data_IF_370366056181
#
_entry.id   IF_370366056181
#
_cell.length_a   1.000
_cell.length_b   1.000
_cell.length_c   1.000
_cell.angle_alpha   90.00
_cell.angle_beta   90.00
_cell.angle_gamma   90.00
#
_symmetry.space_group_name_H-M   'P 1'
#
loop_
_entity.id
_entity.type
_entity.pdbx_description
1 polymer ?
#
# COMPACT_ATOMS: atom_id res chain seq x y z
N UNK A 1 0.85 7.66 27.82
CA UNK A 1 0.86 6.86 29.45
C UNK A 1 2.52 6.65 29.36
N UNK A 2 2.94 5.72 28.34
CA UNK A 2 4.64 4.98 28.32
C UNK A 2 5.61 5.31 28.33
N UNK A 3 5.22 7.23 28.28
CA UNK A 3 6.86 7.93 28.61
C UNK A 3 6.53 8.16 30.40
N UNK A 4 5.43 8.48 30.51
CA UNK A 4 5.06 8.96 31.84
C UNK A 4 5.22 7.83 32.96
N UNK A 5 5.10 6.20 32.14
CA UNK A 5 5.43 5.18 33.64
C UNK A 5 6.84 5.09 33.62
N UNK A 6 7.69 5.25 32.72
CA UNK A 6 9.14 5.44 32.44
C UNK A 6 10.51 6.63 33.28
N UNK A 7 9.21 7.39 33.56
CA UNK A 7 9.17 8.79 34.39
C UNK A 7 9.00 8.25 35.74
N UNK A 8 8.00 7.65 35.87
CA UNK A 8 7.80 7.19 37.54
C UNK A 8 8.84 6.21 37.70
N UNK A 9 8.94 5.32 37.00
CA UNK A 9 9.68 3.99 37.33
C UNK A 9 11.22 4.40 37.46
N UNK A 10 11.65 5.15 36.56
CA UNK A 10 13.16 5.69 36.46
C UNK A 10 13.35 6.97 36.71
N UNK A 11 12.84 7.71 38.20
CA UNK A 11 12.77 9.27 38.13
C UNK A 11 13.98 9.94 38.24
N UNK A 12 15.44 9.52 38.77
CA UNK A 12 16.66 9.78 38.45
C UNK A 12 17.11 9.83 37.33
N UNK A 13 16.38 9.27 36.23
CA UNK A 13 17.11 9.54 34.52
C UNK A 13 16.17 10.55 34.10
N UNK A 14 17.31 10.98 33.11
CA UNK A 14 16.85 12.03 31.94
C UNK A 14 16.05 10.79 30.95
N UNK A 15 14.96 11.19 30.42
CA UNK A 15 14.14 10.67 29.08
C UNK A 15 14.16 11.21 28.22
N UNK A 16 14.72 10.67 26.87
CA UNK A 16 15.12 11.21 25.53
C UNK A 16 14.05 10.26 24.51
N UNK A 17 13.02 10.88 23.57
CA UNK A 17 12.25 10.66 22.80
C UNK A 17 12.96 10.67 21.59
N UNK A 18 13.30 9.45 20.74
CA UNK A 18 14.25 9.38 19.92
C UNK A 18 13.25 9.52 18.26
N UNK A 19 13.43 10.30 17.41
CA UNK A 19 12.28 10.28 16.67
C UNK A 19 13.07 10.63 15.17
N UNK A 20 12.49 10.43 13.59
CA UNK A 20 12.81 11.61 12.65
C UNK A 20 12.27 12.98 12.34
N UNK A 21 13.18 13.88 11.73
CA UNK A 21 12.42 15.03 11.16
C UNK A 21 11.29 14.75 10.47
N UNK A 22 10.79 13.78 9.80
CA UNK A 22 9.28 13.30 9.16
C UNK A 22 8.09 13.66 10.13
N UNK A 23 8.78 13.14 11.27
CA UNK A 23 7.45 13.55 12.62
C UNK A 23 7.19 14.82 13.24
N UNK A 24 7.85 16.16 12.64
CA UNK A 24 7.67 17.51 13.17
C UNK A 24 6.14 17.73 13.71
N UNK A 25 4.92 16.90 12.62
CA UNK A 25 3.70 17.75 12.65
C UNK A 25 2.96 16.24 14.05
N UNK A 26 3.59 15.27 14.26
CA UNK A 26 3.06 14.65 15.29
C UNK A 26 3.65 15.10 16.67
N UNK A 27 5.14 15.34 16.79
CA UNK A 27 4.98 15.95 17.90
C UNK A 27 4.92 17.07 18.54
N UNK A 28 4.40 18.07 17.35
CA UNK A 28 3.65 19.25 17.31
C UNK A 28 2.16 18.87 18.20
N UNK A 29 1.74 18.29 17.88
CA UNK A 29 0.68 17.27 18.05
C UNK A 29 -0.17 16.92 19.56
N UNK A 30 1.23 16.03 19.82
CA UNK A 30 1.42 15.51 21.30
C UNK A 30 1.40 16.68 22.20
N UNK A 31 2.41 17.70 21.91
CA UNK A 31 2.94 18.77 22.67
C UNK A 31 1.78 19.37 23.02
N UNK A 32 0.61 19.75 21.49
CA UNK A 32 -0.34 20.71 21.96
C UNK A 32 -1.31 19.88 22.72
N UNK A 33 -1.54 18.68 22.58
CA UNK A 33 -2.26 17.91 23.52
C UNK A 33 -2.08 17.46 24.72
N UNK A 34 -0.96 17.09 25.46
CA UNK A 34 -0.41 17.27 26.35
C UNK A 34 0.85 17.79 27.18
N UNK A 35 1.60 16.75 28.31
CA UNK A 35 2.67 17.78 28.79
C UNK A 35 3.64 16.88 28.74
N UNK A 36 4.01 16.45 27.17
CA UNK A 36 5.01 15.49 26.41
C UNK A 36 6.75 16.47 26.63
N UNK A 37 6.94 17.38 26.91
CA UNK A 37 8.16 18.09 27.26
C UNK A 37 7.92 18.22 28.49
N UNK A 38 6.99 17.96 30.00
CA UNK A 38 7.37 18.09 31.45
C UNK A 38 8.02 16.59 31.26
N UNK A 39 7.90 15.40 30.43
CA UNK A 39 8.00 14.14 30.72
C UNK A 39 9.17 13.39 29.80
N UNK A 40 9.68 14.19 28.81
CA UNK A 40 10.79 13.61 27.72
C UNK A 40 11.44 14.63 26.91
N UNK A 41 12.77 14.87 26.94
CA UNK A 41 12.99 15.16 25.92
C UNK A 41 12.56 14.45 24.84
N UNK A 42 13.79 15.43 23.53
CA UNK A 42 13.64 14.94 22.25
C UNK A 42 14.87 14.67 21.40
N UNK A 43 15.37 13.77 21.05
CA UNK A 43 16.39 13.42 19.73
C UNK A 43 15.79 13.52 18.76
N UNK A 44 16.16 14.45 17.63
CA UNK A 44 15.49 14.32 16.28
C UNK A 44 16.83 13.97 15.20
N UNK A 45 16.80 12.93 14.85
CA UNK A 45 17.40 12.82 13.46
C UNK A 45 16.88 13.78 12.60
N UNK A 46 17.72 14.51 11.75
CA UNK A 46 17.25 14.92 10.23
C UNK A 46 18.04 14.19 9.33
N UNK A 47 16.87 13.76 8.16
CA UNK A 47 16.99 13.29 7.74
C UNK A 47 17.49 14.03 5.68
N UNK A 48 17.12 15.31 6.15
CA UNK A 48 17.67 16.68 5.12
C UNK A 48 18.22 17.31 5.81
N UNK A 49 19.70 17.39 6.03
CA UNK A 49 20.19 18.29 6.43
C UNK A 49 20.16 19.87 6.50
N UNK A 50 19.66 20.29 5.40
CA UNK A 50 19.25 21.62 5.55
C UNK A 50 17.89 22.79 6.14
N UNK A 51 17.93 23.07 6.77
CA UNK A 51 17.10 24.15 7.33
C UNK A 51 16.24 23.25 8.54
N UNK A 52 16.41 22.41 9.30
CA UNK A 52 15.86 21.60 10.56
C UNK A 52 15.67 22.49 11.68
N UNK A 53 16.79 23.34 11.66
CA UNK A 53 16.74 24.00 13.02
C UNK A 53 16.29 25.10 12.80
N UNK A 54 15.97 25.65 11.42
CA UNK A 54 15.10 27.05 11.18
C UNK A 54 13.90 26.61 11.03
N UNK A 55 12.98 25.50 11.04
CA UNK A 55 12.09 25.33 11.19
C UNK A 55 11.29 25.24 12.28
N UNK A 56 11.95 24.74 12.89
CA UNK A 56 11.88 24.34 14.47
C UNK A 56 11.76 25.60 15.19
N UNK A 57 12.57 27.02 14.87
CA UNK A 57 12.82 28.20 15.22
C UNK A 57 11.78 29.24 15.04
N UNK A 58 10.88 28.49 13.91
CA UNK A 58 9.92 29.17 13.02
C UNK A 58 8.82 28.43 13.48
N UNK A 59 8.47 27.05 13.81
CA UNK A 59 7.57 26.36 14.30
C UNK A 59 6.47 27.45 15.62
N UNK A 60 5.51 27.38 15.04
CA UNK A 60 4.62 27.57 16.18
C UNK A 60 4.36 26.83 17.50
N UNK A 61 4.61 26.07 17.34
CA UNK A 61 4.68 25.31 19.27
C UNK A 61 5.75 25.00 19.26
N UNK A 62 6.39 24.64 19.02
CA UNK A 62 8.18 23.18 19.01
C UNK A 62 8.89 24.44 18.96
N UNK A 63 9.04 25.67 19.07
CA UNK A 63 9.83 26.90 19.44
C UNK A 63 10.06 27.23 20.97
N UNK A 64 9.19 27.58 21.34
CA UNK A 64 9.25 27.07 22.61
C UNK A 64 9.94 26.29 23.72
N UNK A 65 9.78 25.23 22.74
CA UNK A 65 10.56 24.29 23.90
C UNK A 65 11.72 23.24 22.88
N UNK A 66 12.48 24.38 21.92
CA UNK A 66 13.91 24.22 21.09
C UNK A 66 15.11 23.91 22.31
N UNK A 67 14.89 23.77 23.42
CA UNK A 67 16.03 23.47 24.62
C UNK A 67 15.78 21.90 24.64
N UNK A 68 14.93 21.72 24.51
CA UNK A 68 14.35 19.93 25.17
C UNK A 68 14.59 19.32 23.79
N UNK A 69 14.64 20.18 22.53
CA UNK A 69 15.18 19.14 21.25
C UNK A 69 16.55 19.11 20.77
N UNK A 70 16.99 18.22 21.15
CA UNK A 70 18.79 17.48 20.41
C UNK A 70 18.50 17.71 18.98
N UNK A 71 18.75 18.36 17.82
CA UNK A 71 19.37 17.78 16.58
C UNK A 71 20.34 16.98 16.24
N UNK A 72 20.51 15.98 15.41
CA UNK A 72 21.65 14.93 15.17
C UNK A 72 21.30 15.09 13.90
N UNK A 73 22.58 15.01 13.14
CA UNK A 73 22.42 14.13 11.52
C UNK A 73 22.39 13.09 11.55
N UNK A 74 21.80 12.63 10.09
CA UNK A 74 22.40 11.33 10.58
C UNK A 74 23.00 10.82 10.13
N UNK A 75 23.64 9.29 10.68
CA UNK A 75 25.13 8.77 10.53
C UNK A 75 25.44 8.23 8.81
N UNK A 76 26.41 8.63 8.60
CA UNK A 76 27.24 8.70 7.31
C UNK A 76 26.90 6.86 7.02
N UNK A 77 26.26 7.08 6.01
CA UNK A 77 26.14 5.34 5.30
C UNK A 77 24.64 4.74 5.68
N UNK A 78 23.96 5.62 6.39
CA UNK A 78 22.48 5.12 6.71
C UNK A 78 21.03 6.02 5.92
N UNK A 79 21.35 7.20 5.22
CA UNK A 79 20.40 8.32 4.78
C UNK A 79 19.85 7.25 3.59
N UNK A 80 18.12 7.40 3.88
CA UNK A 80 16.92 6.64 2.85
C UNK A 80 17.13 5.32 3.81
N UNK A 81 17.67 4.83 4.91
CA UNK A 81 17.34 4.12 5.07
C UNK A 81 16.05 3.95 6.48
N UNK A 82 14.43 3.02 5.60
CA UNK A 82 13.61 3.38 6.79
C UNK A 82 12.93 2.22 6.73
N UNK A 83 11.90 1.77 8.03
CA UNK A 83 11.38 0.54 7.87
C UNK A 83 10.53 0.44 6.72
N UNK A 84 10.04 1.05 6.02
CA UNK A 84 9.15 1.14 4.51
C UNK A 84 9.98 0.90 3.50
N UNK A 85 11.41 1.24 3.70
CA UNK A 85 12.33 0.51 2.51
C UNK A 85 12.56 -0.95 3.06
N UNK A 86 12.88 -1.31 4.36
CA UNK A 86 12.91 -2.32 3.88
C UNK A 86 11.88 -3.67 4.71
N UNK A 87 10.34 -2.97 4.69
CA UNK A 87 9.47 -3.97 4.12
C UNK A 87 9.11 -3.98 2.93
N UNK A 88 9.33 -2.88 2.27
CA UNK A 88 9.09 -3.06 0.61
C UNK A 88 10.43 -3.70 -0.14
N UNK A 89 11.50 -3.64 0.16
CA UNK A 89 12.49 -4.85 0.07
C UNK A 89 12.12 -6.36 0.14
N UNK A 90 11.38 -6.76 1.48
CA UNK A 90 10.98 -7.49 2.11
C UNK A 90 9.91 -8.16 0.99
N UNK A 91 8.95 -7.41 1.15
CA UNK A 91 7.74 -7.75 -0.13
C UNK A 91 8.19 -8.28 -1.11
N UNK A 92 9.37 -7.82 -2.08
CA UNK A 92 10.19 -8.17 -3.16
C UNK A 92 11.02 -9.03 -2.80
N UNK A 93 11.05 -10.05 -2.16
CA UNK A 93 11.87 -10.92 -1.53
C UNK A 93 13.40 -10.30 -1.96
N UNK A 94 13.43 -9.69 -2.10
CA UNK A 94 15.09 -8.47 -1.88
C UNK A 94 15.67 -8.54 -0.55
N UNK A 95 17.26 -8.83 -0.87
CA UNK A 95 18.02 -8.58 0.40
C UNK A 95 18.23 -7.56 1.12
N UNK A 96 17.68 -7.31 2.96
CA UNK A 96 17.79 -6.39 3.63
C UNK A 96 18.90 -6.45 4.74
N UNK A 97 19.98 -7.29 4.00
CA UNK A 97 21.23 -7.36 5.20
C UNK A 97 21.98 -6.31 5.49
N UNK A 98 21.86 -5.53 3.81
CA UNK A 98 22.70 -4.29 4.06
C UNK A 98 21.77 -3.11 4.79
N UNK A 99 21.11 -3.23 4.87
CA UNK A 99 19.89 -1.83 5.70
C UNK A 99 19.49 -2.29 7.19
N UNK A 100 19.79 -3.44 7.50
CA UNK A 100 19.58 -4.22 9.01
C UNK A 100 21.05 -4.22 9.77
N UNK A 101 21.44 -3.92 11.05
CA UNK A 101 22.90 -4.40 11.98
C UNK A 101 22.93 -5.64 11.53
N UNK A 102 23.79 -6.42 11.51
CA UNK A 102 23.97 -8.10 11.76
C UNK A 102 23.41 -8.75 12.74
N UNK A 103 23.25 -8.17 13.57
CA UNK A 103 22.38 -9.01 14.99
C UNK A 103 21.06 -8.98 14.85
N UNK A 104 20.57 -7.68 14.77
CA UNK A 104 19.35 -8.15 13.56
C UNK A 104 18.72 -8.80 12.62
N UNK A 105 19.50 -9.00 10.91
CA UNK A 105 19.60 -9.50 10.20
C UNK A 105 19.65 -11.03 11.12
N UNK A 106 20.79 -11.54 11.19
CA UNK A 106 20.47 -13.26 11.85
C UNK A 106 19.36 -13.20 12.88
N UNK A 107 18.68 -12.75 13.90
CA UNK A 107 17.78 -12.58 14.53
C UNK A 107 16.10 -12.71 13.69
N UNK A 108 16.42 -12.18 12.29
CA UNK A 108 15.65 -11.98 11.25
C UNK A 108 14.99 -13.27 10.62
N UNK A 109 16.23 -13.30 9.98
CA UNK A 109 16.25 -15.11 9.55
C UNK A 109 15.76 -16.27 10.41
N UNK A 110 16.03 -16.15 11.52
CA UNK A 110 16.04 -17.34 12.71
C UNK A 110 13.97 -17.03 12.65
N UNK A 111 13.73 -15.92 12.76
CA UNK A 111 12.51 -15.92 13.02
C UNK A 111 11.37 -15.82 11.80
N UNK A 112 11.97 -16.04 10.95
CA UNK A 112 11.32 -15.82 9.51
C UNK A 112 12.07 -16.85 8.11
N UNK A 113 12.29 -18.22 8.38
CA UNK A 113 13.03 -18.62 7.85
C UNK A 113 12.58 -19.42 6.41
N UNK A 114 11.54 -19.49 6.17
CA UNK A 114 10.38 -19.46 4.64
C UNK A 114 9.16 -18.50 4.77
N UNK A 115 9.15 -17.26 5.76
CA UNK A 115 8.06 -16.36 5.66
C UNK A 115 8.40 -15.14 4.48
N UNK A 116 9.00 -15.04 3.40
CA UNK A 116 8.94 -14.60 2.08
C UNK A 116 7.97 -14.84 1.04
N UNK A 117 6.60 -14.99 1.00
CA UNK A 117 6.22 -15.48 0.05
C UNK A 117 6.69 -14.20 -1.26
N UNK A 118 6.82 -15.64 -2.27
CA UNK A 118 7.24 -14.47 -3.59
C UNK A 118 5.95 -13.07 -3.92
N UNK A 119 7.11 -12.37 -4.20
CA UNK A 119 5.60 -10.66 -4.36
C UNK A 119 5.83 -10.86 -5.82
N UNK A 120 4.41 -10.74 -5.80
CA UNK A 120 4.66 -10.09 -7.37
C UNK A 120 3.84 -8.77 -7.23
N UNK A 121 4.47 -7.98 -7.14
CA UNK A 121 4.06 -6.27 -7.21
C UNK A 121 3.69 -5.70 -8.28
N UNK A 122 3.58 -5.99 -9.60
CA UNK A 122 3.59 -5.51 -11.08
C UNK A 122 2.48 -6.58 -12.07
N UNK A 123 1.46 -5.66 -12.01
CA UNK A 123 0.96 -6.25 -13.55
C UNK A 123 0.95 -6.01 -14.62
N UNK A 124 2.48 -6.34 -15.03
CA UNK A 124 3.05 -5.85 -16.17
C UNK A 124 3.64 -7.39 -16.62
N UNK A 125 4.22 -7.22 -17.66
CA UNK A 125 4.94 -8.18 -18.53
C UNK A 125 4.20 -9.25 -18.71
N UNK A 126 5.16 -10.35 -17.84
CA UNK A 126 4.73 -11.67 -18.32
C UNK A 126 3.54 -11.96 -16.93
N UNK A 127 3.46 -10.50 -16.34
CA UNK A 127 1.87 -11.04 -14.94
C UNK A 127 0.92 -10.00 -15.55
N UNK A 128 1.10 -9.30 -17.16
CA UNK A 128 -0.06 -8.11 -17.43
C UNK A 128 -1.36 -8.75 -17.51
N UNK A 129 -1.51 -10.53 -17.55
CA UNK A 129 -2.37 -11.16 -17.68
C UNK A 129 -3.45 -11.06 -16.39
N UNK A 130 -3.15 -10.04 -15.34
CA UNK A 130 -3.90 -10.37 -13.88
C UNK A 130 -4.45 -8.78 -13.98
N UNK A 131 -3.59 -7.77 -14.98
CA UNK A 131 -4.48 -6.56 -15.19
C UNK A 131 -5.69 -6.55 -15.77
N UNK A 132 -6.90 -5.59 -14.92
CA UNK A 132 -8.29 -5.39 -15.87
C UNK A 132 -8.02 -5.06 -17.33
N UNK A 133 -7.21 -4.14 -17.54
CA UNK A 133 -6.81 -3.70 -19.29
C UNK A 133 -6.34 -4.73 -20.12
N UNK A 134 -5.72 -6.22 -19.64
CA UNK A 134 -5.73 -7.23 -20.41
C UNK A 134 -6.54 -7.62 -21.03
N UNK A 135 -6.01 -7.83 -22.34
CA UNK A 135 -7.03 -8.06 -23.71
C UNK A 135 -7.20 -9.60 -23.70
N UNK A 136 -8.52 -10.19 -23.16
CA UNK A 136 -9.21 -11.33 -23.22
C UNK A 136 -10.63 -11.08 -23.29
N UNK A 137 -11.55 -12.16 -24.12
CA UNK A 137 -12.90 -12.25 -24.49
C UNK A 137 -13.28 -13.03 -23.53
N UNK A 138 -14.68 -12.78 -22.90
CA UNK A 138 -15.54 -13.36 -22.09
C UNK A 138 -16.12 -13.07 -22.12
N UNK A 139 -17.58 -13.64 -21.82
CA UNK A 139 -18.80 -13.45 -21.51
C UNK A 139 -19.23 -13.26 -19.65
N UNK A 140 -20.19 -11.70 -19.61
CA UNK A 140 -20.74 -11.47 -18.49
C UNK A 140 -21.52 -10.92 -18.52
N UNK A 141 -22.60 -11.33 -17.99
CA UNK A 141 -24.06 -11.18 -17.38
C UNK A 141 -24.56 -11.00 -18.91
N UNK A 142 -24.27 -12.06 -20.04
CA UNK A 142 -25.32 -12.08 -21.47
C UNK A 142 -24.32 -11.14 -22.86
N UNK A 143 -23.54 -10.53 -21.82
CA UNK A 143 -22.36 -9.14 -23.11
C UNK A 143 -21.32 -9.80 -22.75
N UNK A 144 -20.48 -9.77 -24.02
CA UNK A 144 -19.42 -10.34 -24.03
C UNK A 144 -18.29 -8.73 -24.20
N UNK A 145 -17.29 -8.85 -23.57
CA UNK A 145 -16.61 -7.91 -23.65
C UNK A 145 -15.30 -8.58 -23.84
N UNK A 146 -13.87 -7.51 -23.64
CA UNK A 146 -12.80 -7.65 -24.03
C UNK A 146 -11.82 -7.48 -22.71
N UNK A 147 -12.06 -7.03 -21.93
CA UNK A 147 -11.23 -6.62 -20.95
C UNK A 147 -11.88 -6.71 -19.43
N UNK A 148 -11.54 -6.73 -18.16
CA UNK A 148 -11.86 -6.78 -17.43
C UNK A 148 -12.56 -5.06 -17.04
N UNK A 149 -11.25 -4.28 -17.39
CA UNK A 149 -12.04 -3.03 -16.91
C UNK A 149 -13.37 -2.16 -17.59
N UNK A 150 -13.27 -2.76 -18.78
CA UNK A 150 -14.67 -2.43 -19.49
C UNK A 150 -16.11 -2.80 -19.16
N UNK A 151 -15.70 -4.42 -18.86
CA UNK A 151 -16.59 -4.79 -17.80
C UNK A 151 -17.48 -4.21 -16.65
N UNK A 152 -16.46 -3.89 -15.75
CA UNK A 152 -16.37 -3.08 -14.43
C UNK A 152 -17.16 -2.04 -14.73
N UNK A 153 -16.67 -1.16 -15.42
CA UNK A 153 -17.35 0.07 -15.77
C UNK A 153 -18.62 0.62 -16.31
N UNK A 154 -18.63 0.06 -17.21
CA UNK A 154 -20.10 -0.52 -18.18
C UNK A 154 -21.10 -1.21 -16.78
N UNK A 155 -20.68 -1.94 -15.54
CA UNK A 155 -20.97 -2.43 -14.90
C UNK A 155 -22.36 -1.70 -13.75
N UNK A 156 -21.60 0.25 -14.36
CA UNK A 156 -22.55 1.42 -13.63
C UNK A 156 -23.40 1.45 -13.90
N UNK A 157 -24.00 1.45 -15.28
CA UNK A 157 -25.28 1.21 -15.79
C UNK A 157 -26.44 -0.18 -15.63
N UNK A 158 -27.55 0.65 -15.20
CA UNK A 158 -28.34 -0.76 -15.17
C UNK A 158 -29.15 -0.63 -16.51
N UNK A 159 -29.10 -0.02 -17.89
CA UNK A 159 -29.31 -0.50 -18.79
C UNK A 159 -28.65 -1.43 -19.92
N UNK A 160 -29.16 -2.94 -19.98
CA UNK A 160 -28.43 -3.47 -20.61
C UNK A 160 -28.17 -3.26 -22.33
N UNK A 161 -29.02 -2.04 -23.04
CA UNK A 161 -28.56 -1.76 -24.22
C UNK A 161 -26.99 -0.60 -23.92
N UNK A 162 -27.14 0.36 -22.72
CA UNK A 162 -26.08 0.94 -22.61
C UNK A 162 -24.69 -0.14 -22.39
N UNK A 163 -25.07 -0.63 -21.74
CA UNK A 163 -23.59 -1.64 -21.19
C UNK A 163 -23.19 -2.64 -22.89
N UNK A 164 -24.21 -2.76 -23.63
CA UNK A 164 -23.97 -3.45 -24.79
C UNK A 164 -22.82 -2.48 -26.00
N UNK A 165 -23.27 -1.38 -25.82
CA UNK A 165 -22.68 -0.49 -26.26
C UNK A 165 -20.76 0.17 -25.99
N UNK A 166 -21.42 -0.21 -24.23
CA UNK A 166 -20.00 0.17 -23.61
C UNK A 166 -18.75 -0.79 -24.04
N UNK A 167 -19.66 -2.21 -24.22
CA UNK A 167 -18.44 -3.43 -24.47
C UNK A 167 -17.79 -3.36 -25.82
N UNK A 168 -18.28 -2.82 -26.25
CA UNK A 168 -17.60 -2.22 -27.96
C UNK A 168 -16.53 -1.16 -28.09
N UNK A 169 -16.26 -0.57 -26.64
CA UNK A 169 -15.44 0.84 -26.79
C UNK A 169 -14.10 -0.08 -26.15
N UNK A 170 -13.09 0.54 -26.68
CA UNK A 170 -12.08 0.91 -25.75
C UNK A 170 -11.66 1.08 -24.64
N UNK A 171 -11.05 0.34 -23.71
CA UNK A 171 -10.82 0.66 -22.22
C UNK A 171 -11.21 1.96 -21.64
N UNK A 172 -10.27 2.76 -22.21
CA UNK A 172 -10.17 4.12 -22.08
C UNK A 172 -11.32 4.90 -21.99
N UNK A 173 -11.88 4.70 -23.52
CA UNK A 173 -13.47 5.74 -23.69
C UNK A 173 -14.59 5.28 -22.96
N UNK A 174 -14.49 3.47 -22.43
CA UNK A 174 -15.55 2.91 -21.58
C UNK A 174 -15.09 3.84 -19.43
N UNK A 175 -13.80 3.79 -19.64
CA UNK A 175 -13.82 4.12 -18.25
C UNK A 175 -14.20 5.94 -18.26
N UNK A 176 -13.61 7.03 -19.05
CA UNK A 176 -14.04 8.16 -19.86
C UNK A 176 -15.43 8.60 -19.50
N UNK A 177 -16.30 7.60 -20.31
CA UNK A 177 -17.45 8.11 -19.79
C UNK A 177 -18.24 7.30 -19.21
N UNK A 178 -17.78 6.75 -18.46
CA UNK A 178 -18.26 6.05 -16.91
C UNK A 178 -18.41 7.44 -15.79
N UNK A 179 -17.28 8.32 -16.00
CA UNK A 179 -17.43 9.27 -15.42
C UNK A 179 -18.40 10.52 -15.08
N UNK A 180 -19.50 10.19 -16.47
CA UNK A 180 -20.12 11.18 -16.66
C UNK A 180 -21.77 10.12 -15.80
N UNK A 181 -21.61 8.78 -15.62
CA UNK A 181 -22.59 8.21 -14.46
C UNK A 181 -21.73 7.99 -13.18
N UNK A 182 -23.48 8.60 -12.27
CA UNK A 182 -23.28 8.41 -11.06
C UNK A 182 -23.97 7.55 -10.73
N UNK A 183 -22.83 6.03 -10.19
CA UNK A 183 -23.64 4.57 -9.49
C UNK A 183 -24.38 5.03 -8.75
N UNK A 184 -25.38 4.04 -8.30
CA UNK A 184 -26.44 3.81 -7.27
C UNK A 184 -25.52 3.31 -6.06
N UNK A 185 -26.11 3.52 -5.27
CA UNK A 185 -25.50 3.27 -3.43
C UNK A 185 -25.27 1.26 -3.70
N UNK A 186 -26.13 0.61 -4.29
CA UNK A 186 -26.52 -0.32 -4.36
C UNK A 186 -25.26 -0.98 -4.94
N UNK A 187 -24.76 -0.52 -6.53
CA UNK A 187 -23.76 -0.82 -6.95
C UNK A 187 -22.34 -0.39 -5.98
N UNK A 188 -22.54 0.98 -5.10
CA UNK A 188 -20.88 1.25 -4.57
C UNK A 188 -20.71 0.03 -3.39
N UNK A 189 -22.12 -0.35 -2.75
CA UNK A 189 -21.85 -1.39 -1.98
C UNK A 189 -21.41 -2.94 -2.29
N UNK A 190 -21.77 -3.12 -3.55
CA UNK A 190 -21.61 -4.09 -4.30
C UNK A 190 -20.36 -4.87 -5.33
N UNK A 191 -19.89 -3.41 -5.59
CA UNK A 191 -18.77 -3.25 -5.99
C UNK A 191 -17.44 -4.38 -6.00
N UNK A 192 -16.78 -4.75 -5.33
CA UNK A 192 -16.62 -5.80 -5.14
C UNK A 192 -16.66 -7.51 -5.42
N UNK A 193 -17.94 -7.58 -5.30
CA UNK A 193 -18.71 -8.87 -5.34
C UNK A 193 -18.74 -8.95 -7.26
N UNK A 194 -19.19 -7.44 -7.67
CA UNK A 194 -19.05 -7.34 -9.25
C UNK A 194 -18.10 -7.55 -9.99
N UNK A 195 -16.82 -7.16 -9.00
CA UNK A 195 -15.65 -7.42 -9.51
C UNK A 195 -14.97 -8.89 -9.75
N UNK A 196 -14.91 -9.56 -8.35
CA UNK A 196 -14.68 -10.99 -8.40
C UNK A 196 -16.05 -11.98 -9.17
N UNK A 197 -16.99 -11.67 -9.64
CA UNK A 197 -17.71 -12.10 -10.51
C UNK A 197 -17.17 -11.89 -12.08
N UNK A 198 -16.75 -10.67 -11.98
CA UNK A 198 -16.37 -10.50 -14.00
C UNK A 198 -14.91 -11.41 -14.24
N UNK A 199 -14.28 -10.98 -12.74
CA UNK A 199 -12.51 -12.32 -12.54
C UNK A 199 -13.05 -13.40 -12.93
N UNK A 200 -13.68 -13.66 -12.30
CA UNK A 200 -14.55 -15.27 -12.42
C UNK A 200 -14.72 -15.65 -13.92
N UNK A 201 -15.04 -14.69 -14.31
CA UNK A 201 -16.09 -15.01 -15.78
C UNK A 201 -14.95 -14.93 -16.59
N UNK A 202 -13.97 -14.01 -16.57
CA UNK A 202 -12.71 -14.09 -16.89
C UNK A 202 -11.89 -15.03 -16.93
N UNK A 203 -11.23 -15.50 -16.25
CA UNK A 203 -10.64 -16.84 -15.58
C UNK A 203 -11.49 -18.40 -16.17
N UNK A 204 -12.88 -18.49 -15.52
CA UNK A 204 -13.63 -19.34 -16.45
C UNK A 204 -13.63 -19.64 -17.81
N UNK A 205 -13.87 -19.20 -18.59
CA UNK A 205 -13.54 -18.97 -19.99
C UNK A 205 -12.22 -18.94 -20.56
N UNK A 206 -11.12 -18.46 -19.68
CA UNK A 206 -9.85 -18.65 -20.83
C UNK A 206 -8.81 -19.49 -19.73
N UNK A 207 -8.93 -20.60 -20.08
CA UNK A 207 -8.43 -22.46 -19.40
C UNK A 207 -6.71 -21.55 -19.20
N UNK A 208 -6.37 -21.00 -20.09
CA UNK A 208 -4.59 -20.50 -19.84
C UNK A 208 -4.62 -19.75 -19.23
N UNK A 209 -4.47 -18.73 -19.02
CA UNK A 209 -5.34 -17.85 -18.20
C UNK A 209 -5.63 -17.97 -17.03
N UNK A 210 -6.25 -18.86 -16.89
CA UNK A 210 -6.48 -19.46 -15.45
C UNK A 210 -5.52 -20.59 -14.80
N UNK A 211 -5.03 -21.34 -15.67
CA UNK A 211 -3.61 -21.96 -15.50
C UNK A 211 -2.57 -21.04 -15.06
N UNK A 212 -2.20 -20.14 -15.44
CA UNK A 212 -1.20 -18.90 -15.28
C UNK A 212 -1.60 -18.29 -13.80
N UNK A 213 -2.94 -18.17 -13.59
CA UNK A 213 -3.33 -17.70 -12.36
C UNK A 213 -3.18 -18.54 -11.14
N UNK A 214 -3.37 -19.86 -11.39
CA UNK A 214 -2.79 -20.81 -10.43
C UNK A 214 -1.28 -21.14 -10.46
N UNK A 215 -0.40 -20.65 -11.36
CA UNK A 215 0.82 -21.00 -11.39
C UNK A 215 1.50 -19.95 -10.25
N UNK A 216 0.79 -18.96 -10.16
CA UNK A 216 0.71 -18.07 -9.20
C UNK A 216 1.07 -18.33 -7.37
N UNK A 217 0.94 -19.53 -7.53
CA UNK A 217 0.96 -20.27 -6.60
C UNK A 217 1.90 -19.74 -5.16
N UNK A 218 1.25 -19.49 -3.94
CA UNK A 218 2.49 -19.36 -2.68
C UNK A 218 2.61 -17.74 -2.90
N UNK A 219 2.72 -17.08 -3.94
CA UNK A 219 2.87 -15.61 -4.48
C UNK A 219 1.73 -14.54 -3.93
N UNK A 220 2.44 -13.08 -2.97
CA UNK A 220 1.39 -12.72 -2.74
C UNK A 220 0.85 -11.21 -4.19
N UNK A 221 -0.04 -11.22 -4.44
CA UNK A 221 -0.42 -10.89 -5.42
C UNK A 221 -0.88 -8.88 -5.46
N UNK A 222 -0.34 -8.04 -5.66
CA UNK A 222 0.01 -6.55 -5.22
C UNK A 222 -0.56 -6.02 -6.35
N UNK A 223 -1.70 -6.04 -6.97
CA UNK A 223 -2.31 -4.56 -7.83
C UNK A 223 -1.16 -3.03 -7.55
N UNK A 224 0.35 -3.37 -7.77
CA UNK A 224 1.09 -1.71 -7.71
C UNK A 224 0.88 -1.01 -8.38
N UNK A 225 0.74 0.71 -8.28
CA UNK A 225 0.91 1.08 -9.33
C UNK A 225 1.42 2.97 -8.82
N UNK A 226 1.58 3.85 -9.57
CA UNK A 226 2.45 4.92 -9.45
C UNK A 226 1.23 6.13 -9.71
N UNK A 227 0.07 5.82 -9.19
CA UNK A 227 -0.87 6.87 -9.74
C UNK A 227 -1.31 7.36 -8.10
N UNK A 228 -1.15 6.98 -6.97
CA UNK A 228 -1.55 7.22 -5.48
C UNK A 228 -3.35 6.65 -5.59
N UNK A 229 -3.23 5.60 -6.21
CA UNK A 229 -4.52 4.53 -6.27
C UNK A 229 -4.51 3.68 -5.29
N UNK A 230 -5.14 4.09 -4.67
CA UNK A 230 -4.82 2.91 -2.95
C UNK A 230 -6.15 2.31 -2.79
N UNK A 231 -7.76 1.86 -3.31
CA UNK A 231 -8.29 1.07 -2.94
C UNK A 231 -8.12 -0.57 -3.70
N UNK A 232 -8.38 0.11 -5.25
CA UNK A 232 -7.79 -1.20 -5.76
C UNK A 232 -6.75 -1.87 -5.86
N UNK A 233 -5.68 -1.05 -5.37
CA UNK A 233 -4.13 -1.31 -5.15
C UNK A 233 -3.07 -1.01 -4.26
N UNK A 234 -1.99 -1.24 -4.34
CA UNK A 234 -1.07 -0.14 -3.73
C UNK A 234 -0.19 0.86 -4.18
N UNK A 235 0.11 2.54 -3.64
CA UNK A 235 0.66 3.07 -4.01
C UNK A 235 2.05 2.56 -3.75
N UNK A 236 2.89 2.90 -5.01
CA UNK A 236 4.20 2.19 -5.02
C UNK A 236 5.17 2.71 -3.99
N UNK A 237 4.67 4.58 -4.07
CA UNK A 237 5.79 5.71 -3.47
C UNK A 237 5.50 5.42 -2.04
N UNK A 238 4.27 5.06 -1.64
CA UNK A 238 3.83 5.04 -0.24
C UNK A 238 4.06 3.73 0.43
N UNK A 239 3.61 2.62 0.01
CA UNK A 239 2.95 1.61 -0.02
C UNK A 239 1.82 1.00 1.14
N UNK A 240 0.72 2.53 0.78
CA UNK A 240 -0.29 2.39 1.35
C UNK A 240 -1.43 2.36 0.16
N UNK A 241 -2.47 1.11 0.80
CA UNK A 241 -3.32 1.08 -0.18
C UNK A 241 -4.53 -0.69 -0.04
N UNK A 242 -5.32 -1.15 -0.12
CA UNK A 242 -6.44 -1.65 0.33
C UNK A 242 -5.86 -3.00 -0.49
N UNK A 243 -5.28 -2.99 -1.53
CA UNK A 243 -5.29 -3.93 -2.59
C UNK A 243 -6.52 -5.03 -2.84
N UNK A 244 -7.42 -4.89 -3.02
CA UNK A 244 -8.61 -4.82 -3.28
C UNK A 244 -8.43 -6.01 -4.62
N UNK A 245 -8.20 -5.57 -5.61
CA UNK A 245 -7.67 -6.63 -6.80
C UNK A 245 -6.67 -7.88 -6.95
N UNK A 246 -6.05 -7.44 -5.99
CA UNK A 246 -4.58 -8.54 -5.59
C UNK A 246 -5.40 -9.48 -4.97
N UNK A 247 -6.07 -9.19 -3.40
CA UNK A 247 -6.60 -9.96 -2.74
C UNK A 247 -7.86 -10.78 -3.66
N UNK A 248 -8.86 -10.08 -4.30
CA UNK A 248 -9.62 -11.15 -5.15
C UNK A 248 -9.32 -12.09 -6.28
N UNK A 249 -8.17 -11.53 -6.58
CA UNK A 249 -7.10 -12.82 -7.65
C UNK A 249 -6.72 -14.04 -6.52
N UNK A 250 -5.84 -13.58 -5.52
CA UNK A 250 -5.56 -15.07 -4.80
C UNK A 250 -6.82 -15.55 -3.86
N UNK A 251 -8.10 -14.96 -3.48
CA UNK A 251 -9.26 -15.57 -3.15
C UNK A 251 -9.72 -16.74 -4.67
N UNK A 252 -9.74 -16.27 -5.59
CA UNK A 252 -10.35 -16.73 -6.69
C UNK A 252 -8.74 -18.18 -7.31
N UNK A 253 -7.67 -17.89 -7.45
CA UNK A 253 -6.47 -18.67 -7.38
C UNK A 253 -6.21 -20.06 -6.22
N UNK A 254 -7.11 -19.47 -5.24
CA UNK A 254 -7.25 -20.34 -3.89
C UNK A 254 -8.39 -21.34 -4.02
N UNK A 255 -9.52 -20.79 -4.42
CA UNK A 255 -10.54 -22.21 -4.66
C UNK A 255 -10.35 -22.69 -5.79
N UNK A 256 -9.84 -22.04 -7.10
CA UNK A 256 -9.58 -23.34 -8.18
C UNK A 256 -8.83 -24.01 -7.74
N UNK A 257 -7.66 -24.01 -6.93
CA UNK A 257 -6.43 -24.82 -6.81
C UNK A 257 -7.24 -26.28 -6.11
N UNK A 258 -8.21 -25.56 -5.25
CA UNK A 258 -9.38 -26.93 -4.55
C UNK A 258 -10.30 -28.16 -5.58
N UNK A 259 -10.34 -27.51 -6.06
CA UNK A 259 -11.01 -27.77 -7.57
C UNK A 259 -10.58 -29.35 -8.28
#
# INVERSE_FOLDING_TARGET
>A
PTLKSFKEEFPEYELYFVMGDDKLELLSHLTEKGKFFETSNVILYSRNQEGIEESLKNHRVLSEYIRSIVVLPPPEGISGISSSLIRERMLLGESCEELLVPSVWEIFKELHPDDFPDVISSFKEEYDFLNNRYGCSFVWQGIRYNNVESAFHASKYTNEAERRVLSRMSAEKVVKKSMECTPSIEWEESKLDIMESILLAKFDQNPSLKKRLIETDGCILINGNNKHETYWGVDLYSWKGENHLGKILMTIRDKEKKK
#
